data_IF_237250650195
#
_entry.id   IF_237250650195
#
_cell.length_a   1.000
_cell.length_b   1.000
_cell.length_c   1.000
_cell.angle_alpha   90.00
_cell.angle_beta   90.00
_cell.angle_gamma   90.00
#
_symmetry.space_group_name_H-M   'P 1'
#
loop_
_entity.id
_entity.type
_entity.pdbx_description
1 polymer ?
#
# COMPACT_ATOMS: atom_id res chain seq x y z
N UNK A 1 -11.33 0.57 8.82
CA UNK A 1 -11.82 -0.82 8.17
C UNK A 1 -10.46 -0.69 6.78
N UNK A 2 -10.96 -2.55 6.84
CA UNK A 2 -9.78 -2.66 5.47
C UNK A 2 -10.15 -2.19 4.49
N UNK A 3 -9.30 -1.85 3.45
CA UNK A 3 -9.47 -0.97 2.23
C UNK A 3 -9.81 -2.06 1.37
N UNK A 4 -10.95 -1.93 0.44
CA UNK A 4 -11.62 -3.28 -0.17
C UNK A 4 -11.81 -2.59 -1.40
N UNK A 5 -11.37 -3.66 -2.79
CA UNK A 5 -11.12 -3.59 -4.10
C UNK A 5 -12.35 -1.98 -4.70
N UNK A 6 -11.43 -1.26 -4.62
CA UNK A 6 -11.96 0.40 -4.94
C UNK A 6 -11.84 1.64 -3.87
N UNK A 7 -12.04 1.11 -2.66
CA UNK A 7 -11.87 2.20 -1.65
C UNK A 7 -10.33 2.16 -1.33
N UNK A 8 -9.57 3.00 -1.42
CA UNK A 8 -8.29 3.42 -1.26
C UNK A 8 -8.16 5.09 -1.28
N UNK A 9 -7.17 5.28 -0.42
CA UNK A 9 -6.79 6.65 -0.42
C UNK A 9 -6.25 7.10 -1.37
N UNK A 10 -6.28 8.64 -1.45
CA UNK A 10 -6.48 9.39 -2.73
C UNK A 10 -4.80 9.58 -3.35
N UNK A 11 -4.03 9.40 -1.94
CA UNK A 11 -2.57 9.00 -1.95
C UNK A 11 -1.93 8.18 -3.04
N UNK A 12 -3.02 6.87 -3.09
CA UNK A 12 -2.93 5.98 -4.02
C UNK A 12 -3.36 5.82 -5.54
N UNK A 13 -4.22 6.99 -6.03
CA UNK A 13 -4.84 7.25 -6.91
C UNK A 13 -3.58 7.38 -7.89
N UNK A 14 -2.81 7.79 -7.94
CA UNK A 14 -1.39 8.26 -8.53
C UNK A 14 -0.53 6.95 -8.97
N UNK A 15 -0.77 5.89 -8.12
CA UNK A 15 -0.23 4.67 -8.06
C UNK A 15 0.04 3.78 -9.36
N UNK A 16 0.52 3.10 -9.97
CA UNK A 16 0.16 1.38 -10.33
C UNK A 16 -1.14 0.65 -9.60
N UNK A 17 -1.79 0.04 -10.27
CA UNK A 17 -2.49 -0.88 -10.14
C UNK A 17 -1.50 -2.25 -9.03
N UNK A 18 -0.44 -2.45 -9.42
CA UNK A 18 0.28 -3.58 -8.95
C UNK A 18 1.06 -2.89 -7.65
N UNK A 19 1.42 -1.42 -7.36
CA UNK A 19 1.92 -0.50 -6.19
C UNK A 19 0.58 -0.68 -5.39
N UNK A 20 -0.73 -0.21 -5.63
CA UNK A 20 -2.03 -0.25 -4.90
C UNK A 20 -2.29 -1.50 -4.53
N UNK A 21 -2.59 -2.70 -4.90
CA UNK A 21 -2.58 -3.54 -4.20
C UNK A 21 -2.05 -4.36 -3.35
N UNK A 22 -0.60 -4.15 -3.44
CA UNK A 22 0.21 -4.60 -2.63
C UNK A 22 0.59 -3.30 -1.48
N UNK A 23 -0.10 -2.39 -1.77
CA UNK A 23 -0.09 -1.34 -0.48
C UNK A 23 -1.35 -1.27 0.53
N UNK A 24 -2.36 -2.01 0.00
CA UNK A 24 -3.32 -1.92 0.50
C UNK A 24 -3.11 -3.37 1.35
N UNK A 25 -2.68 -4.75 1.03
CA UNK A 25 -2.48 -5.45 1.67
C UNK A 25 -1.86 -5.46 3.35
N UNK A 26 -0.56 -4.78 3.07
CA UNK A 26 0.43 -4.10 3.93
C UNK A 26 -0.46 -3.21 4.79
N UNK A 27 -0.99 -2.30 4.27
CA UNK A 27 -1.57 -1.25 4.98
C UNK A 27 -3.04 -1.71 5.92
N UNK A 28 -3.88 -2.87 5.15
CA UNK A 28 -5.11 -3.96 6.00
C UNK A 28 -3.95 -4.21 6.92
N UNK A 29 -2.89 -5.01 7.24
CA UNK A 29 -2.03 -5.63 8.16
C UNK A 29 -2.41 -4.76 9.48
N UNK A 30 -1.61 -3.54 8.93
CA UNK A 30 -1.55 -2.74 10.30
C UNK A 30 -2.30 -2.11 10.38
N UNK A 31 -3.61 -2.12 10.02
CA UNK A 31 -4.84 -1.95 10.66
C UNK A 31 -5.51 -2.67 11.57
N UNK A 32 -5.72 -3.88 10.83
CA UNK A 32 -5.55 -5.00 12.33
C UNK A 32 -4.79 -5.22 13.05
N UNK A 33 -3.67 -4.69 13.09
CA UNK A 33 -2.74 -4.38 14.47
C UNK A 33 -3.25 -3.43 15.25
N UNK A 34 -4.56 -2.80 14.91
CA UNK A 34 -4.50 -1.23 15.89
C UNK A 34 -4.10 0.08 15.23
N UNK A 35 -3.03 -0.14 14.08
CA UNK A 35 -1.86 1.01 13.74
C UNK A 35 -3.04 2.32 12.78
N UNK A 36 -2.59 3.24 12.74
CA UNK A 36 -3.61 4.24 12.71
C UNK A 36 -3.55 4.50 11.15
N UNK A 37 -4.77 4.62 10.47
CA UNK A 37 -5.58 4.41 9.00
C UNK A 37 -3.89 5.67 8.53
N UNK A 38 -3.51 7.06 8.97
CA UNK A 38 -2.50 7.84 8.45
C UNK A 38 -0.84 6.78 7.93
N UNK A 39 -0.51 6.13 8.99
CA UNK A 39 0.65 5.55 9.21
C UNK A 39 0.69 4.08 8.35
N UNK A 40 -0.69 3.69 8.65
CA UNK A 40 -1.22 2.30 7.67
C UNK A 40 -0.80 2.65 6.05
N UNK A 41 -1.46 3.87 5.49
CA UNK A 41 -1.22 4.03 4.20
C UNK A 41 -0.39 4.45 3.62
N UNK A 42 1.25 5.31 4.75
CA UNK A 42 2.10 5.83 4.69
C UNK A 42 2.92 5.12 4.62
N UNK A 43 2.99 3.67 5.27
CA UNK A 43 4.17 2.19 5.44
C UNK A 43 3.91 1.50 4.00
N UNK A 44 2.41 1.25 4.00
CA UNK A 44 1.29 0.48 2.88
C UNK A 44 2.44 0.76 1.83
N UNK A 45 2.43 2.63 1.02
CA UNK A 45 2.79 2.53 -0.10
C UNK A 45 4.21 2.39 0.08
N UNK A 46 5.18 3.10 0.65
CA UNK A 46 6.74 2.75 1.11
C UNK A 46 6.62 1.22 0.50
N UNK A 47 6.74 0.31 1.59
CA UNK A 47 6.45 -0.78 1.23
C UNK A 47 6.45 -1.20 -0.01
N UNK A 48 5.13 -1.26 -0.54
CA UNK A 48 4.71 -1.43 -2.06
C UNK A 48 5.66 -0.79 -2.58
N UNK A 49 5.91 0.12 -3.48
CA UNK A 49 7.04 0.88 -4.01
C UNK A 49 8.32 0.28 -3.82
N UNK A 50 9.13 0.06 -3.22
CA UNK A 50 10.07 -0.33 -2.56
C UNK A 50 9.97 -1.86 -2.86
N UNK A 51 9.22 -2.39 -2.97
CA UNK A 51 9.23 -4.01 -3.33
C UNK A 51 9.37 -4.16 -4.85
N UNK A 52 8.59 -2.97 -5.87
CA UNK A 52 8.28 -3.05 -6.99
C UNK A 52 9.43 -2.26 -7.72
N UNK A 53 10.14 -1.51 -6.70
CA UNK A 53 11.39 -0.57 -7.23
C UNK A 53 13.15 -1.18 -7.26
N UNK A 54 12.76 -2.72 -6.60
CA UNK A 54 14.16 -3.62 -6.40
C UNK A 54 13.54 -4.33 -7.75
N UNK A 55 12.65 -4.99 -7.79
CA UNK A 55 11.93 -5.78 -9.02
C UNK A 55 12.39 -5.42 -10.19
N UNK A 56 12.56 -4.39 -10.61
CA UNK A 56 12.73 -3.81 -11.99
C UNK A 56 14.27 -3.26 -12.06
N UNK A 57 15.17 -3.21 -11.02
CA UNK A 57 16.37 -3.17 -11.02
C UNK A 57 17.38 -4.55 -11.16
N UNK A 58 16.63 -5.45 -11.23
CA UNK A 58 17.57 -6.92 -12.25
C UNK A 58 16.50 -7.40 -12.91
N UNK A 59 16.11 -6.60 -14.13
CA UNK A 59 15.88 -7.56 -15.27
C UNK A 59 17.00 -6.06 -16.71
#
# INVERSE_FOLDING_TARGET
>A
MPWYNGDYPPSYKNQPKKIREKAIEIANALLLDGAEEGVAIATGLRNAREFFKHKKNEQ
#
